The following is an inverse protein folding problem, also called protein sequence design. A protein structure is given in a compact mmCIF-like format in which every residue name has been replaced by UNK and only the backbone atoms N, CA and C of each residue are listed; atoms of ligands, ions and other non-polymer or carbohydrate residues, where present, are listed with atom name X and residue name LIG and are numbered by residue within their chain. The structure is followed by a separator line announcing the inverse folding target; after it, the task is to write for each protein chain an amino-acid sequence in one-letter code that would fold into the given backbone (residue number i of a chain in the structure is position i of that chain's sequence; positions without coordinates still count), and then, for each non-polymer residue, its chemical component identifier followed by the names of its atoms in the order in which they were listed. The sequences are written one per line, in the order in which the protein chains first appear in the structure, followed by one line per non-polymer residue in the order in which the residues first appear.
data_IF_081555029097
#
_entry.id   IF_081555029097
#
_cell.length_a   1.000
_cell.length_b   1.000
_cell.length_c   1.000
_cell.angle_alpha   90.00
_cell.angle_beta   90.00
_cell.angle_gamma   90.00
#
_symmetry.space_group_name_H-M   'P 1'
#
loop_
_entity.id
_entity.type
_entity.pdbx_description
1 polymer ?
#
# COMPACT_ATOMS: atom_id res chain seq x y z
N UNK A 1 -73.12 -18.34 -13.01
CA UNK A 1 -71.58 -19.17 -13.00
C UNK A 1 -70.87 -18.32 -13.74
N UNK A 2 -70.76 -17.80 -14.51
CA UNK A 2 -69.45 -16.91 -15.73
C UNK A 2 -69.25 -15.97 -14.75
N UNK A 3 -69.78 -15.15 -14.09
CA UNK A 3 -69.51 -13.89 -13.25
C UNK A 3 -68.42 -14.41 -11.62
N UNK A 4 -68.58 -15.59 -11.50
CA UNK A 4 -67.89 -15.64 -10.41
C UNK A 4 -66.19 -16.04 -10.72
N UNK A 5 -66.73 -16.78 -11.77
CA UNK A 5 -64.86 -17.08 -12.48
C UNK A 5 -64.28 -15.52 -12.84
N UNK A 6 -64.89 -14.92 -13.51
CA UNK A 6 -64.29 -13.59 -14.01
C UNK A 6 -63.22 -13.07 -12.95
N UNK A 7 -64.61 -13.00 -11.99
CA UNK A 7 -63.72 -12.16 -10.18
C UNK A 7 -62.62 -13.33 -9.79
N UNK A 8 -62.66 -14.47 -9.84
CA UNK A 8 -61.46 -14.86 -9.55
C UNK A 8 -60.57 -14.97 -9.89
N UNK A 9 -60.25 -14.92 -11.51
CA UNK A 9 -59.44 -14.44 -12.31
C UNK A 9 -58.56 -13.71 -12.13
N UNK A 10 -59.31 -12.71 -11.92
CA UNK A 10 -58.89 -11.01 -11.30
C UNK A 10 -58.54 -10.94 -10.23
N UNK A 11 -58.86 -11.63 -9.14
CA UNK A 11 -58.34 -11.59 -7.94
C UNK A 11 -57.17 -12.44 -7.94
N UNK A 12 -56.75 -13.01 -8.71
CA UNK A 12 -56.00 -14.11 -8.46
C UNK A 12 -54.45 -13.40 -9.15
N UNK A 13 -54.78 -12.75 -10.37
CA UNK A 13 -54.10 -11.89 -11.39
C UNK A 13 -53.64 -11.09 -10.48
N UNK A 14 -54.38 -10.00 -9.79
CA UNK A 14 -53.77 -9.24 -8.41
C UNK A 14 -52.69 -9.69 -8.00
N UNK A 15 -53.35 -10.77 -7.07
CA UNK A 15 -52.14 -11.43 -5.86
C UNK A 15 -51.11 -12.00 -6.78
N UNK A 16 -50.77 -12.44 -7.73
CA UNK A 16 -49.65 -12.60 -8.49
C UNK A 16 -48.98 -11.17 -8.86
N UNK A 17 -49.83 -10.34 -9.32
CA UNK A 17 -48.59 -8.99 -9.79
C UNK A 17 -48.28 -8.41 -8.17
N UNK A 18 -49.00 -8.46 -7.46
CA UNK A 18 -48.37 -7.96 -5.58
C UNK A 18 -47.18 -8.68 -5.35
N UNK A 19 -47.01 -10.40 -5.88
CA UNK A 19 -46.11 -10.72 -5.20
C UNK A 19 -44.79 -10.21 -6.29
N UNK A 20 -44.97 -10.01 -7.63
CA UNK A 20 -43.87 -9.89 -8.52
C UNK A 20 -42.99 -8.21 -7.77
N UNK A 21 -43.88 -7.61 -7.18
CA UNK A 21 -43.43 -6.24 -6.66
C UNK A 21 -42.66 -6.38 -5.35
N UNK A 22 -42.87 -7.56 -4.73
CA UNK A 22 -42.35 -7.69 -3.46
C UNK A 22 -40.88 -8.36 -3.59
N UNK A 23 -39.53 -7.37 -3.22
CA UNK A 23 -38.65 -7.58 -2.94
C UNK A 23 -37.06 -7.25 -4.00
N UNK A 24 -37.34 -6.74 -4.52
CA UNK A 24 -36.24 -5.72 -5.23
C UNK A 24 -35.51 -5.20 -4.04
N UNK A 25 -35.01 -5.63 -2.59
CA UNK A 25 -34.45 -4.70 -2.20
C UNK A 25 -33.02 -5.08 -2.15
N UNK A 26 -32.54 -4.06 -2.79
CA UNK A 26 -31.32 -3.70 -3.46
C UNK A 26 -30.36 -4.45 -2.10
N UNK A 27 -30.32 -5.07 -2.23
CA UNK A 27 -28.63 -5.88 -1.39
C UNK A 27 -27.76 -5.01 -1.54
N UNK A 28 -27.84 -4.02 -2.67
CA UNK A 28 -26.08 -3.49 -3.10
C UNK A 28 -26.27 -1.58 -2.73
N UNK A 29 -27.42 -1.56 -2.35
CA UNK A 29 -27.83 -0.27 -1.51
C UNK A 29 -27.79 -0.28 -0.29
N UNK A 30 -26.81 -1.38 0.45
CA UNK A 30 -26.41 -1.23 1.69
C UNK A 30 -25.64 0.17 1.59
N UNK A 31 -25.72 1.13 1.51
CA UNK A 31 -25.12 2.43 1.61
C UNK A 31 -23.89 2.17 2.22
N UNK A 32 -22.42 1.64 2.25
CA UNK A 32 -21.59 1.44 2.70
C UNK A 32 -21.24 3.21 3.04
N UNK A 33 -21.90 4.19 3.89
CA UNK A 33 -21.26 4.65 4.64
C UNK A 33 -20.40 4.35 5.03
N UNK A 34 -19.21 4.64 4.11
CA UNK A 34 -17.65 4.12 4.53
C UNK A 34 -17.69 4.56 5.88
N UNK A 35 -16.88 4.47 7.11
CA UNK A 35 -17.12 4.86 8.34
C UNK A 35 -16.02 6.32 8.15
N UNK A 36 -16.80 7.50 8.13
CA UNK A 36 -16.45 8.74 8.36
C UNK A 36 -15.21 8.33 9.45
N UNK A 37 -14.43 8.15 9.47
CA UNK A 37 -13.37 8.27 10.41
C UNK A 37 -13.46 9.70 10.74
N UNK A 38 -13.07 10.45 12.04
CA UNK A 38 -12.82 11.62 12.59
C UNK A 38 -11.69 11.68 12.01
N UNK A 39 -11.89 13.05 11.00
CA UNK A 39 -10.84 13.73 10.32
C UNK A 39 -10.18 14.79 11.08
N UNK A 40 -9.98 14.39 12.75
CA UNK A 40 -9.30 14.92 13.82
C UNK A 40 -8.34 14.39 14.31
N UNK A 41 -6.84 13.93 13.88
CA UNK A 41 -5.23 13.32 14.28
C UNK A 41 -4.81 14.97 14.28
N UNK A 42 -4.13 15.71 14.77
CA UNK A 42 -3.65 16.68 15.26
C UNK A 42 -1.93 16.14 14.79
N UNK A 43 -1.94 16.42 13.54
CA UNK A 43 -0.75 15.83 12.50
C UNK A 43 -1.50 16.51 11.24
N UNK A 44 -0.73 16.32 9.83
CA UNK A 44 -0.75 16.62 8.38
C UNK A 44 -2.26 16.13 7.79
N UNK A 45 -2.92 16.88 7.28
CA UNK A 45 -4.71 16.30 6.51
C UNK A 45 -4.51 15.20 6.49
N UNK A 46 -5.21 14.46 6.80
CA UNK A 46 -5.42 13.12 6.33
C UNK A 46 -6.05 13.58 4.53
N UNK A 47 -6.59 14.28 4.13
CA UNK A 47 -6.53 14.39 2.65
C UNK A 47 -4.96 14.71 2.04
N UNK A 48 -4.25 15.25 2.44
CA UNK A 48 -2.94 15.69 2.22
C UNK A 48 -1.86 14.27 1.83
N UNK A 49 -2.31 13.40 2.63
CA UNK A 49 -1.40 11.69 3.36
C UNK A 49 -2.38 10.87 1.89
N UNK A 50 -3.72 11.02 2.26
CA UNK A 50 -4.57 10.00 0.91
C UNK A 50 -3.76 10.54 -0.66
N UNK A 51 -3.44 11.62 -0.78
CA UNK A 51 -3.19 12.30 -2.13
C UNK A 51 -1.77 12.20 -2.62
N UNK A 52 -0.87 12.53 -1.74
CA UNK A 52 0.31 11.78 -1.70
C UNK A 52 0.54 10.21 -1.97
N UNK A 53 -0.05 9.82 -1.00
CA UNK A 53 -0.02 7.83 -0.87
C UNK A 53 -0.84 7.58 -2.49
N UNK A 54 -1.51 8.09 -2.56
CA UNK A 54 -2.19 7.88 -4.50
C UNK A 54 -0.67 8.13 -5.57
N UNK A 55 -0.15 9.37 -5.16
CA UNK A 55 0.63 9.49 -6.37
C UNK A 55 1.73 8.34 -6.06
N UNK A 56 2.25 8.02 -5.16
CA UNK A 56 3.44 7.04 -4.97
C UNK A 56 2.51 5.66 -5.73
N UNK A 57 1.37 5.12 -5.18
CA UNK A 57 0.94 4.12 -5.84
C UNK A 57 0.19 3.97 -7.28
N UNK A 58 0.74 4.97 -7.78
CA UNK A 58 0.45 5.33 -9.03
C UNK A 58 1.16 5.26 -10.29
N UNK A 59 3.06 5.33 -8.81
CA UNK A 59 4.49 5.23 -9.39
C UNK A 59 4.65 3.60 -9.43
N UNK A 60 3.85 2.98 -9.21
CA UNK A 60 4.07 1.43 -8.61
C UNK A 60 5.03 1.19 -7.24
N UNK A 61 4.77 2.62 -6.60
CA UNK A 61 5.22 2.69 -5.22
C UNK A 61 4.29 1.91 -4.09
N UNK A 62 3.98 0.97 -3.09
CA UNK A 62 3.06 0.40 -2.60
C UNK A 62 2.91 0.66 -1.17
N UNK A 63 2.13 1.77 -0.97
CA UNK A 63 2.15 2.39 0.41
C UNK A 63 0.51 1.70 0.65
N UNK A 64 0.93 1.35 1.83
CA UNK A 64 -0.45 0.12 2.87
C UNK A 64 -0.56 1.00 4.24
N UNK A 65 -0.85 0.83 4.70
CA UNK A 65 -1.51 1.79 5.80
C UNK A 65 -2.68 0.37 6.90
N UNK A 66 -2.44 -0.28 8.10
CA UNK A 66 -2.60 -0.88 8.86
C UNK A 66 -2.68 -0.21 10.05
N UNK A 67 -4.21 0.79 10.84
CA UNK A 67 -3.97 1.19 12.00
C UNK A 67 -2.62 2.84 11.93
N UNK A 68 -2.15 3.21 12.67
CA UNK A 68 -0.98 3.52 12.95
C UNK A 68 0.17 3.76 12.24
N UNK A 69 0.65 2.42 11.77
CA UNK A 69 1.84 1.37 10.81
C UNK A 69 1.68 1.70 8.97
N UNK A 70 2.62 2.17 8.64
CA UNK A 70 2.83 2.68 7.61
C UNK A 70 3.93 1.71 6.98
N UNK A 71 3.74 1.14 6.02
CA UNK A 71 4.60 -0.05 4.72
C UNK A 71 4.45 1.25 3.86
N UNK A 72 6.28 1.53 3.22
CA UNK A 72 6.04 1.87 1.91
C UNK A 72 7.19 0.78 1.06
N UNK A 73 6.33 -0.05 0.20
CA UNK A 73 7.37 -1.12 -0.49
C UNK A 73 7.92 -0.50 -2.11
N UNK A 74 8.58 -0.22 -2.19
CA UNK A 74 9.69 0.31 -3.97
C UNK A 74 10.21 -1.04 -4.18
N UNK A 75 9.97 -1.34 -5.57
CA UNK A 75 10.97 -1.84 -6.37
C UNK A 75 12.36 -1.83 -6.51
N UNK A 76 12.98 -2.64 -5.88
CA UNK A 76 14.48 -2.21 -6.14
C UNK A 76 15.07 -1.99 -7.36
N UNK A 77 14.51 -2.14 -8.71
CA UNK A 77 14.62 -1.81 -9.85
C UNK A 77 14.21 -0.69 -10.22
N UNK A 78 13.45 0.20 -9.13
CA UNK A 78 13.18 1.61 -9.63
C UNK A 78 14.26 2.47 -9.21
N UNK A 79 15.19 2.27 -8.14
CA UNK A 79 15.92 2.88 -7.57
C UNK A 79 17.57 2.42 -8.06
N UNK A 80 17.39 0.84 -8.17
CA UNK A 80 19.15 0.91 -8.13
C UNK A 80 19.93 0.71 -9.64
N UNK A 81 20.78 0.42 -10.18
CA UNK A 81 21.61 -0.34 -11.02
C UNK A 81 21.38 -1.30 -10.39
N UNK A 82 21.23 -2.72 -11.58
CA UNK A 82 21.07 -4.03 -11.81
C UNK A 82 22.80 -4.03 -10.65
N UNK A 83 21.92 -5.42 -9.55
CA UNK A 83 22.76 -5.66 -8.37
C UNK A 83 24.03 -4.97 -8.14
N UNK A 84 23.70 -3.87 -7.89
CA UNK A 84 24.79 -2.73 -7.24
C UNK A 84 23.79 -2.26 -6.16
N UNK A 85 24.46 -1.34 -5.41
CA UNK A 85 23.86 -0.51 -4.36
C UNK A 85 23.67 1.02 -4.98
N UNK A 86 24.00 1.00 -6.08
CA UNK A 86 23.99 2.91 -7.08
C UNK A 86 22.47 2.76 -6.98
N UNK A 87 22.42 4.33 -6.76
CA UNK A 87 20.97 4.85 -6.87
C UNK A 87 20.88 4.91 -8.55
N UNK A 88 19.99 5.00 -9.19
CA UNK A 88 19.79 5.50 -10.71
C UNK A 88 18.98 7.21 -10.68
N UNK A 89 19.91 7.58 -11.37
CA UNK A 89 19.58 9.31 -11.17
C UNK A 89 18.22 9.54 -11.47
N UNK A 90 17.72 8.77 -12.57
CA UNK A 90 15.94 8.33 -12.33
C UNK A 90 15.38 8.44 -11.28
N UNK A 91 15.84 7.56 -9.85
CA UNK A 91 15.18 7.36 -8.55
C UNK A 91 15.13 8.62 -7.81
N UNK A 92 15.68 9.48 -7.85
CA UNK A 92 15.77 10.62 -7.07
C UNK A 92 14.28 11.80 -7.17
N UNK A 93 13.50 11.91 -8.21
CA UNK A 93 12.45 12.58 -7.83
C UNK A 93 11.91 11.60 -7.30
N UNK A 94 11.95 9.99 -7.33
CA UNK A 94 10.62 9.41 -6.71
C UNK A 94 11.35 9.19 -5.13
N UNK A 95 12.27 9.22 -4.72
CA UNK A 95 13.02 9.10 -3.43
C UNK A 95 12.49 10.65 -2.70
N UNK A 96 12.71 11.87 -3.34
CA UNK A 96 12.00 13.51 -3.06
C UNK A 96 10.58 12.87 -2.81
N UNK A 97 9.85 12.24 -3.60
CA UNK A 97 8.53 12.34 -2.55
C UNK A 97 7.95 11.10 -1.61
N UNK A 98 8.88 10.21 -1.84
CA UNK A 98 8.98 9.70 -0.71
C UNK A 98 9.25 10.66 0.78
N UNK A 99 10.51 10.99 0.41
CA UNK A 99 10.63 12.01 1.62
C UNK A 99 9.67 12.88 1.73
N UNK A 100 9.00 13.73 1.60
CA UNK A 100 7.80 14.55 1.43
C UNK A 100 6.75 13.52 1.86
N UNK A 101 6.84 12.76 1.40
CA UNK A 101 5.40 11.84 2.49
C UNK A 101 6.06 11.77 3.99
N UNK A 102 6.90 11.05 4.53
CA UNK A 102 7.50 11.14 5.07
C UNK A 102 7.26 11.96 6.45
N UNK A 103 7.56 13.17 5.92
CA UNK A 103 7.48 14.28 6.28
C UNK A 103 6.33 14.81 6.67
N UNK A 104 5.22 14.26 6.56
CA UNK A 104 4.19 14.45 6.80
C UNK A 104 3.46 13.73 8.28
N UNK A 105 4.14 13.33 8.48
CA UNK A 105 4.22 12.26 9.66
C UNK A 105 5.07 12.81 10.97
N UNK A 106 4.66 12.79 12.31
CA UNK A 106 5.48 12.81 13.37
C UNK A 106 5.67 11.23 13.93
N UNK A 107 7.18 11.04 13.58
CA UNK A 107 7.38 9.55 14.02
C UNK A 107 8.73 9.03 15.07
N UNK A 108 8.82 8.60 15.69
CA UNK A 108 10.50 7.89 16.53
C UNK A 108 11.23 7.30 15.71
N UNK A 109 10.86 6.49 14.73
CA UNK A 109 11.60 5.35 14.77
C UNK A 109 11.19 5.38 13.11
N UNK A 110 12.09 4.85 12.09
CA UNK A 110 11.64 4.49 11.01
C UNK A 110 12.81 3.14 10.36
N UNK A 111 11.86 1.98 10.38
CA UNK A 111 12.85 1.04 9.59
C UNK A 111 13.02 0.84 7.99
N UNK A 112 14.00 0.57 7.48
CA UNK A 112 14.33 0.45 6.36
C UNK A 112 15.25 -1.15 6.09
N UNK A 113 14.39 -1.64 5.72
CA UNK A 113 14.69 -3.35 5.12
C UNK A 113 14.95 -3.45 3.32
N UNK A 114 15.77 -3.80 3.00
CA UNK A 114 15.84 -4.41 2.08
C UNK A 114 15.93 -5.73 1.20
N UNK A 115 15.20 -6.56 0.23
CA UNK A 115 15.02 -7.65 0.03
C UNK A 115 15.84 -7.83 -1.60
N UNK A 116 16.13 -9.00 -1.65
CA UNK A 116 16.57 -9.34 -3.17
C UNK A 116 15.73 -10.84 -3.73
N UNK A 117 15.99 -10.94 -4.81
CA UNK A 117 15.50 -12.29 -5.37
C UNK A 117 16.51 -13.21 -4.81
N UNK A 118 16.71 -14.45 -5.30
CA UNK A 118 17.61 -15.60 -4.55
C UNK A 118 18.64 -15.16 -6.00
N UNK A 119 19.77 -15.20 -5.59
CA UNK A 119 21.09 -15.21 -6.24
C UNK A 119 22.13 -15.90 -5.97
N UNK A 120 23.89 -15.81 -6.03
CA UNK A 120 24.57 -17.30 -6.11
C UNK A 120 24.97 -17.52 -4.66
N UNK A 121 24.40 -16.53 -3.36
CA UNK A 121 24.88 -17.06 -2.45
C UNK A 121 24.15 -16.15 -1.15
N UNK A 122 23.33 -16.10 -0.23
CA UNK A 122 22.82 -15.27 0.33
C UNK A 122 23.75 -14.17 0.98
N UNK A 123 25.37 -14.75 1.71
CA UNK A 123 26.19 -13.50 1.87
C UNK A 123 26.19 -12.52 1.48
N UNK A 124 26.47 -12.30 -0.28
CA UNK A 124 26.24 -11.68 -1.10
C UNK A 124 24.98 -10.36 -1.09
N UNK A 125 23.86 -11.78 -1.08
CA UNK A 125 22.77 -11.19 -0.87
C UNK A 125 22.34 -10.28 0.33
N UNK A 126 22.66 -10.63 1.31
CA UNK A 126 22.43 -9.78 2.40
C UNK A 126 23.64 -8.49 2.47
N UNK A 127 24.99 -8.96 1.92
CA UNK A 127 25.61 -7.73 1.69
C UNK A 127 25.29 -6.55 0.93
N UNK A 128 24.63 -7.03 -0.46
CA UNK A 128 23.89 -6.42 -1.34
C UNK A 128 22.73 -5.02 -0.69
N UNK A 129 21.95 -6.07 0.04
CA UNK A 129 21.02 -5.75 0.75
C UNK A 129 20.91 -4.84 1.73
N UNK A 130 21.87 -5.20 2.98
CA UNK A 130 22.29 -4.27 3.78
C UNK A 130 22.65 -2.56 2.95
N UNK A 131 23.96 -2.91 1.79
CA UNK A 131 24.00 -1.54 1.57
C UNK A 131 23.09 -0.90 0.86
N UNK A 132 22.22 -1.50 0.33
CA UNK A 132 20.96 -0.93 -0.50
C UNK A 132 20.25 0.03 0.31
N UNK A 133 19.85 -0.64 1.58
CA UNK A 133 18.82 0.23 3.12
C UNK A 133 19.87 1.27 3.49
N UNK A 134 20.93 1.00 3.75
CA UNK A 134 21.68 2.63 4.06
C UNK A 134 21.83 3.46 3.22
N UNK A 135 22.18 2.97 1.88
CA UNK A 135 21.77 3.98 0.84
C UNK A 135 20.87 5.01 0.61
N UNK A 136 19.21 4.32 0.79
CA UNK A 136 17.91 4.83 1.20
C UNK A 136 18.16 5.95 2.29
N UNK A 137 18.27 5.45 2.87
CA UNK A 137 18.41 5.79 4.71
C UNK A 137 18.85 7.17 4.82
N UNK A 138 20.57 6.74 4.21
CA UNK A 138 21.79 8.10 3.57
C UNK A 138 20.66 9.42 3.30
N UNK A 139 19.87 9.19 2.18
CA UNK A 139 19.14 9.57 1.03
C UNK A 139 18.57 10.54 2.16
N UNK A 140 17.47 9.77 2.68
CA UNK A 140 16.25 10.46 3.56
C UNK A 140 16.91 11.26 4.78
N UNK A 141 17.80 10.83 4.99
CA UNK A 141 18.75 11.62 6.17
C UNK A 141 19.01 13.06 5.29
N UNK A 142 19.41 12.99 4.20
CA UNK A 142 19.81 14.08 3.62
C UNK A 142 18.82 15.06 2.93
N UNK A 143 17.90 14.51 2.87
CA UNK A 143 16.42 14.86 2.65
C UNK A 143 15.84 15.60 3.51
N UNK A 144 16.08 15.78 5.14
CA UNK A 144 15.58 16.20 6.09
C UNK A 144 14.13 15.56 6.94
N UNK A 145 14.43 14.01 6.69
CA UNK A 145 13.46 13.47 7.28
C UNK A 145 13.33 12.81 8.31
N UNK A 146 13.02 13.86 9.65
CA UNK A 146 13.14 13.79 10.95
C UNK A 146 12.56 12.66 11.30
N UNK A 147 13.77 12.04 12.25
CA UNK A 147 13.16 10.63 13.00
C UNK A 147 14.40 10.43 14.01
N UNK A 148 13.97 10.55 15.09
CA UNK A 148 14.84 9.93 16.30
C UNK A 148 16.08 8.99 16.06
N UNK A 149 15.11 7.78 15.35
CA UNK A 149 15.92 6.13 15.30
C UNK A 149 15.84 6.06 13.42
N UNK A 150 16.88 5.91 12.33
CA UNK A 150 16.49 5.15 11.47
C UNK A 150 17.25 3.92 11.62
N UNK A 151 16.65 2.77 11.29
CA UNK A 151 17.16 1.60 11.68
C UNK A 151 17.44 0.76 9.72
N UNK A 152 18.76 0.29 9.81
CA UNK A 152 18.81 -0.27 7.95
C UNK A 152 18.95 -1.72 8.23
N UNK A 153 18.05 -2.66 7.75
CA UNK A 153 18.08 -4.24 7.41
C UNK A 153 18.48 -4.74 6.12
N UNK A 154 19.37 -5.52 5.73
CA UNK A 154 19.86 -6.19 4.82
C UNK A 154 19.21 -7.84 4.92
N UNK A 155 17.98 -7.97 4.29
CA UNK A 155 17.24 -9.57 4.75
C UNK A 155 17.21 -10.55 3.41
N UNK A 156 18.47 -10.09 2.10
CA UNK A 156 18.47 -11.05 1.19
C UNK A 156 17.35 -11.37 0.70
N UNK A 157 17.50 -12.59 0.39
CA UNK A 157 16.20 -13.70 -0.23
C UNK A 157 15.20 -14.53 1.00
N UNK A 158 15.09 -13.76 2.21
CA UNK A 158 14.81 -14.89 3.62
C UNK A 158 13.69 -14.72 3.29
N UNK A 159 12.79 -13.32 2.87
CA UNK A 159 11.05 -13.24 3.02
C UNK A 159 10.75 -12.78 1.62
N UNK A 160 10.59 -13.81 0.95
CA UNK A 160 9.92 -13.83 -0.55
C UNK A 160 8.51 -13.34 -0.38
N UNK A 161 7.86 -12.72 -1.27
CA UNK A 161 6.37 -12.75 -1.43
C UNK A 161 5.67 -13.06 -2.27
N UNK A 162 6.58 -13.53 -3.22
CA UNK A 162 6.26 -14.89 -4.30
C UNK A 162 7.36 -15.57 -3.84
N UNK A 163 6.96 -17.27 -4.68
CA UNK A 163 7.61 -18.22 -4.98
C UNK A 163 9.02 -17.48 -6.23
N UNK A 164 9.89 -17.99 -5.63
CA UNK A 164 11.34 -17.71 -6.59
C UNK A 164 11.24 -17.71 -8.09
N UNK A 165 11.54 -16.62 -8.67
CA UNK A 165 11.14 -16.78 -9.80
C UNK A 165 12.54 -15.88 -10.48
N UNK A 166 12.66 -16.75 -11.55
CA UNK A 166 14.13 -15.85 -12.27
C UNK A 166 13.80 -14.48 -12.80
N UNK A 167 14.60 -13.16 -12.35
CA UNK A 167 14.27 -11.97 -12.77
C UNK A 167 15.07 -11.07 -11.84
N UNK A 168 16.00 -11.07 -11.37
CA UNK A 168 17.16 -10.67 -10.46
C UNK A 168 16.25 -9.46 -9.74
N UNK A 169 16.33 -8.09 -10.16
CA UNK A 169 16.14 -6.97 -9.75
C UNK A 169 14.51 -6.40 -10.34
N UNK A 170 14.18 -7.33 -11.36
CA UNK A 170 13.06 -6.87 -11.70
C UNK A 170 11.96 -8.31 -11.26
N UNK A 171 12.55 -8.77 -10.01
CA UNK A 171 11.32 -9.33 -9.53
C UNK A 171 10.56 -8.87 -8.53
N UNK A 172 9.42 -9.26 -8.20
CA UNK A 172 8.85 -8.68 -7.31
C UNK A 172 9.40 -8.85 -5.22
N UNK A 173 9.97 -9.68 -5.62
CA UNK A 173 10.55 -10.23 -4.30
C UNK A 173 12.19 -9.25 -4.23
N UNK A 174 12.66 -8.42 -5.11
CA UNK A 174 14.05 -7.39 -5.06
C UNK A 174 13.00 -6.04 -4.79
N UNK A 175 12.92 -5.65 -3.51
CA UNK A 175 12.22 -4.37 -2.76
C UNK A 175 12.61 -4.16 -1.93
N UNK A 176 12.50 -2.35 -1.65
CA UNK A 176 12.93 -1.61 -0.07
C UNK A 176 11.35 -1.46 0.53
N UNK A 177 11.24 -1.42 1.78
CA UNK A 177 10.23 -1.62 2.78
C UNK A 177 10.50 -0.44 3.70
N UNK A 178 10.16 0.55 3.50
CA UNK A 178 10.46 1.41 4.60
C UNK A 178 9.34 1.57 5.75
N UNK A 179 9.27 1.13 7.12
CA UNK A 179 8.28 1.09 8.05
C UNK A 179 8.58 1.94 8.71
N UNK A 180 7.36 2.38 9.19
CA UNK A 180 7.49 3.77 10.53
C UNK A 180 5.78 3.37 11.14
N UNK A 181 5.51 3.92 12.63
CA UNK A 181 4.87 4.12 13.61
C UNK A 181 4.44 5.57 13.24
N UNK A 182 3.05 5.83 13.05
CA UNK A 182 2.80 7.31 13.40
C UNK A 182 2.52 7.63 14.60
N UNK A 183 3.40 8.57 15.08
CA UNK A 183 3.15 9.07 16.78
C UNK A 183 2.45 9.89 17.13
N UNK A 184 0.66 9.44 17.74
CA UNK A 184 0.26 10.31 17.93
C UNK A 184 0.75 11.12 18.96
N UNK A 185 0.05 12.79 19.26
CA UNK A 185 0.53 13.68 20.10
C UNK A 185 -0.93 13.34 21.10
#
# INVERSE_FOLDING_TARGET
MRSVRVNLIRAVGLIALFMLTGCHRDYWALDREEPKYPCKVLGACDATIMKLAKKLNKKGVKVITIGQDYMISIPASYLFEPETPHLKWKSYPLLNEIAVFLKQFRKIAINIASYSNKYVSPQREHALTLARSRVVSDYLWSQGVDSRFIFTQGLGSDKPIISFTQGGDNSVNARVEITFRRAVA
#
